data_IF_608506239472
#
_entry.id   IF_608506239472
#
_cell.length_a   1.000
_cell.length_b   1.000
_cell.length_c   1.000
_cell.angle_alpha   90.00
_cell.angle_beta   90.00
_cell.angle_gamma   90.00
#
_symmetry.space_group_name_H-M   'P 1'
#
loop_
_entity.id
_entity.type
_entity.pdbx_description
1 polymer ?
#
# COMPACT_ATOMS: atom_id res chain seq x y z
N UNK A 1 -51.66 18.78 -29.24
CA UNK A 1 -51.71 19.36 -27.88
C UNK A 1 -49.83 19.69 -28.47
N UNK A 2 -49.80 20.99 -27.83
CA UNK A 2 -48.69 22.11 -27.79
C UNK A 2 -47.32 21.61 -27.36
N UNK A 3 -46.21 21.52 -27.95
CA UNK A 3 -44.87 21.48 -27.47
C UNK A 3 -44.58 22.53 -26.59
N UNK A 4 -43.77 22.50 -25.32
CA UNK A 4 -43.25 23.66 -24.83
C UNK A 4 -41.82 24.01 -25.42
N UNK A 5 -42.05 25.70 -24.67
CA UNK A 5 -40.87 26.65 -25.65
C UNK A 5 -39.29 26.41 -24.86
N UNK A 6 -38.44 26.62 -25.51
CA UNK A 6 -37.40 26.71 -25.38
C UNK A 6 -36.63 27.66 -24.91
N UNK A 7 -36.11 28.27 -23.52
CA UNK A 7 -35.57 29.37 -22.99
C UNK A 7 -34.49 30.36 -23.98
N UNK A 8 -35.06 31.57 -23.54
CA UNK A 8 -34.36 32.83 -24.17
C UNK A 8 -33.22 33.59 -23.73
N UNK A 9 -32.37 32.97 -23.67
CA UNK A 9 -30.85 33.71 -23.12
C UNK A 9 -29.72 32.46 -24.15
N UNK A 10 -29.15 32.87 -25.60
CA UNK A 10 -28.12 32.43 -25.81
C UNK A 10 -27.53 33.77 -26.53
N UNK A 11 -26.42 34.02 -26.08
CA UNK A 11 -26.10 35.31 -26.75
C UNK A 11 -25.61 35.24 -28.08
N UNK A 12 -25.95 35.69 -29.33
CA UNK A 12 -25.02 35.62 -30.55
C UNK A 12 -24.03 36.68 -30.49
N UNK A 13 -23.01 36.22 -31.61
CA UNK A 13 -22.25 36.52 -32.49
C UNK A 13 -22.07 36.25 -33.27
N UNK A 14 -22.26 36.02 -35.12
CA UNK A 14 -22.19 36.96 -35.67
C UNK A 14 -20.83 36.87 -35.85
N UNK A 15 -20.81 36.33 -37.10
CA UNK A 15 -20.18 36.49 -38.71
C UNK A 15 -18.86 36.72 -38.49
N UNK A 16 -17.68 36.35 -39.48
CA UNK A 16 -17.93 35.92 -40.89
C UNK A 16 -16.67 36.01 -41.40
N UNK A 17 -16.41 34.97 -42.71
CA UNK A 17 -15.02 35.44 -43.76
C UNK A 17 -13.97 34.18 -43.22
N UNK A 18 -14.06 32.88 -44.15
CA UNK A 18 -13.21 33.06 -44.93
C UNK A 18 -11.32 32.99 -45.30
N UNK A 19 -10.20 31.89 -45.12
CA UNK A 19 -9.58 31.88 -45.79
C UNK A 19 -8.54 30.45 -45.85
N UNK A 20 -8.11 30.09 -46.74
CA UNK A 20 -7.75 28.90 -47.24
C UNK A 20 -5.96 28.92 -46.39
N UNK A 21 -5.57 28.18 -45.97
CA UNK A 21 -4.21 27.70 -45.50
C UNK A 21 -4.14 26.87 -44.68
N UNK A 22 -3.50 25.50 -45.30
CA UNK A 22 -2.54 25.04 -45.31
C UNK A 22 -1.76 24.02 -43.42
N UNK A 23 -1.76 22.89 -43.75
CA UNK A 23 -0.35 22.32 -42.74
C UNK A 23 -0.20 22.51 -41.28
N UNK A 24 -0.47 21.71 -40.65
CA UNK A 24 0.00 20.74 -39.49
C UNK A 24 -0.07 19.13 -39.48
N UNK A 25 0.15 18.05 -39.97
CA UNK A 25 0.33 16.81 -39.56
C UNK A 25 0.70 16.51 -38.12
N UNK A 26 -0.01 16.82 -36.84
CA UNK A 26 0.53 16.17 -35.63
C UNK A 26 0.67 14.71 -35.55
N UNK A 27 1.14 14.03 -35.30
CA UNK A 27 1.47 12.96 -35.42
C UNK A 27 1.90 12.51 -33.73
N UNK A 28 0.73 12.05 -32.68
CA UNK A 28 0.87 12.27 -31.69
C UNK A 28 1.29 11.04 -31.39
N UNK A 29 2.69 10.98 -31.42
CA UNK A 29 3.86 10.09 -30.82
C UNK A 29 3.65 10.27 -29.02
N UNK A 30 2.81 9.43 -28.81
CA UNK A 30 2.28 8.91 -27.31
C UNK A 30 3.67 8.49 -26.81
N UNK A 31 4.82 9.28 -25.93
CA UNK A 31 5.68 8.87 -25.74
C UNK A 31 5.31 7.87 -23.99
N UNK A 32 5.48 6.80 -24.25
CA UNK A 32 5.19 5.73 -22.79
C UNK A 32 5.96 6.30 -22.19
N UNK A 33 5.94 6.73 -21.18
CA UNK A 33 6.69 7.49 -19.52
C UNK A 33 6.65 6.14 -18.71
N UNK A 34 8.04 5.46 -19.32
CA UNK A 34 8.58 3.68 -18.48
C UNK A 34 7.92 4.33 -16.61
N UNK A 35 7.01 3.98 -16.29
CA UNK A 35 6.66 4.36 -15.12
C UNK A 35 7.43 3.91 -13.83
N UNK A 36 8.40 4.63 -13.25
CA UNK A 36 9.59 4.08 -12.12
C UNK A 36 9.03 2.66 -11.30
N UNK A 37 8.82 1.90 -11.74
CA UNK A 37 8.71 0.88 -10.89
C UNK A 37 9.81 0.81 -9.72
N UNK A 38 9.33 0.70 -8.40
CA UNK A 38 10.23 0.67 -7.12
C UNK A 38 10.57 -0.85 -7.41
N UNK A 39 11.68 -0.91 -6.93
CA UNK A 39 12.20 -2.48 -6.92
C UNK A 39 12.10 -3.43 -6.13
N UNK A 40 12.55 -4.92 -5.49
CA UNK A 40 11.83 -5.58 -5.01
C UNK A 40 12.30 -5.46 -3.81
N UNK A 41 11.34 -5.30 -2.79
CA UNK A 41 11.40 -4.60 -1.24
C UNK A 41 12.49 -5.65 -0.56
N UNK A 42 13.65 -5.49 0.07
CA UNK A 42 14.29 -6.56 0.58
C UNK A 42 14.05 -6.49 1.94
N UNK A 43 14.33 -7.55 2.45
CA UNK A 43 14.80 -7.50 4.62
C UNK A 43 15.98 -7.10 5.16
N UNK A 44 16.51 -6.06 5.19
CA UNK A 44 17.79 -6.28 6.07
C UNK A 44 17.76 -7.00 7.27
N UNK A 45 18.99 -7.86 7.62
CA UNK A 45 19.24 -8.29 8.86
C UNK A 45 18.76 -7.69 10.12
N UNK A 46 18.01 -8.27 11.14
CA UNK A 46 17.99 -7.33 12.08
C UNK A 46 16.62 -6.47 11.50
N UNK A 47 15.50 -5.71 12.64
CA UNK A 47 15.08 -5.38 12.37
C UNK A 47 14.55 -3.95 13.25
N UNK A 48 16.26 -3.67 14.06
CA UNK A 48 16.29 -2.42 14.81
C UNK A 48 16.90 -1.52 13.87
N UNK A 49 17.58 -0.34 14.13
CA UNK A 49 17.81 0.60 13.50
C UNK A 49 19.31 0.56 12.55
N UNK A 50 20.19 -0.22 13.00
CA UNK A 50 21.45 -0.30 13.11
C UNK A 50 21.53 -2.16 12.47
N UNK A 51 20.17 -2.94 12.50
CA UNK A 51 20.36 -4.12 12.71
C UNK A 51 20.46 -4.94 13.50
N UNK A 52 19.88 -4.58 14.71
CA UNK A 52 19.53 -4.74 16.10
C UNK A 52 18.20 -5.60 16.32
N UNK A 53 18.02 -6.22 17.33
CA UNK A 53 16.44 -6.39 17.39
C UNK A 53 16.04 -5.16 17.84
N UNK A 54 14.59 -5.36 17.06
CA UNK A 54 13.42 -3.80 17.26
C UNK A 54 13.37 -4.16 19.05
N UNK A 55 12.76 -2.93 19.39
CA UNK A 55 12.66 -2.87 21.57
C UNK A 55 11.08 -2.39 20.64
N UNK A 56 10.46 -3.21 21.43
CA UNK A 56 8.94 -3.36 21.53
C UNK A 56 8.58 -2.58 22.96
N UNK A 57 7.76 -1.71 23.00
CA UNK A 57 7.22 -0.98 24.18
C UNK A 57 5.74 -0.72 24.10
N UNK A 58 5.09 -1.25 24.90
CA UNK A 58 3.51 -0.98 24.77
C UNK A 58 3.00 0.54 25.62
N UNK A 59 2.45 1.11 25.03
CA UNK A 59 1.74 2.16 25.84
C UNK A 59 0.96 1.74 27.09
N UNK A 60 0.80 2.73 27.73
CA UNK A 60 -0.48 2.67 28.80
C UNK A 60 -2.13 1.88 28.42
N UNK A 61 -2.24 1.73 26.84
CA UNK A 61 -3.11 1.69 26.12
C UNK A 61 -2.66 0.30 25.72
N UNK A 62 -1.58 -0.41 25.95
CA UNK A 62 -1.05 -1.43 25.26
C UNK A 62 -1.03 -1.54 23.76
N UNK A 63 -0.85 -0.46 22.85
CA UNK A 63 -0.31 -0.29 21.86
C UNK A 63 1.42 -0.31 21.57
N UNK A 64 1.64 -0.69 20.55
CA UNK A 64 2.95 -0.68 20.00
C UNK A 64 3.84 0.97 19.95
N UNK A 65 4.42 1.74 20.73
CA UNK A 65 4.95 2.84 20.20
C UNK A 65 4.83 3.69 19.07
N UNK A 66 4.37 4.74 18.54
CA UNK A 66 4.39 4.87 16.52
C UNK A 66 5.47 4.70 16.23
N UNK A 67 6.45 4.99 16.32
CA UNK A 67 7.80 5.09 15.82
C UNK A 67 8.16 2.90 15.38
N UNK A 68 8.28 2.55 16.90
CA UNK A 68 7.76 1.26 16.55
C UNK A 68 7.12 -0.12 15.70
N UNK A 69 6.14 0.45 16.07
CA UNK A 69 4.40 0.20 15.48
C UNK A 69 5.25 0.20 13.35
N UNK A 70 5.35 1.37 13.61
CA UNK A 70 5.17 1.47 11.83
C UNK A 70 6.65 0.40 10.97
N UNK A 71 7.71 1.05 12.18
CA UNK A 71 8.69 -0.35 11.67
C UNK A 71 8.56 -1.88 11.84
N UNK A 72 7.81 -2.26 12.34
CA UNK A 72 7.26 -3.16 12.57
C UNK A 72 6.10 -3.72 11.65
N UNK A 73 5.24 -3.08 10.84
CA UNK A 73 4.54 -3.09 10.32
C UNK A 73 4.85 -3.36 8.82
N UNK A 74 5.93 -2.54 8.70
CA UNK A 74 6.48 -2.66 7.31
C UNK A 74 7.28 -3.91 7.24
N UNK A 75 8.14 -4.50 8.43
CA UNK A 75 8.39 -5.34 8.39
C UNK A 75 7.53 -6.99 8.64
N UNK A 76 6.17 -6.79 8.81
CA UNK A 76 5.14 -8.21 9.21
C UNK A 76 4.68 -7.84 7.43
N UNK A 77 4.61 -6.68 6.95
CA UNK A 77 4.41 -6.60 5.26
C UNK A 77 5.30 -7.11 4.33
N UNK A 78 6.30 -7.15 4.77
CA UNK A 78 8.03 -8.17 4.04
C UNK A 78 7.18 -9.59 4.27
N UNK A 79 7.06 -9.99 5.80
CA UNK A 79 7.00 -11.10 5.92
C UNK A 79 5.55 -11.84 5.33
N UNK A 80 4.77 -11.09 5.21
CA UNK A 80 3.48 -11.03 4.24
C UNK A 80 3.56 -11.91 3.40
N UNK A 81 4.51 -11.62 2.57
CA UNK A 81 4.75 -11.66 0.69
C UNK A 81 5.85 -12.77 0.77
N UNK A 82 6.18 -12.89 2.10
CA UNK A 82 7.17 -14.25 1.79
C UNK A 82 6.54 -15.67 1.91
N UNK A 83 6.83 -16.21 0.57
CA UNK A 83 5.71 -17.62 0.33
C UNK A 83 6.44 -18.72 1.29
N UNK A 84 6.80 -18.54 2.11
CA UNK A 84 7.98 -19.63 2.60
C UNK A 84 7.64 -19.53 4.36
N UNK A 85 7.05 -18.13 4.81
CA UNK A 85 6.98 -17.67 5.97
C UNK A 85 4.94 -17.55 5.78
N UNK A 86 4.77 -16.97 5.33
CA UNK A 86 3.29 -16.61 4.98
C UNK A 86 2.87 -16.82 3.81
N UNK A 87 2.69 -18.45 3.12
CA UNK A 87 2.06 -18.10 1.72
C UNK A 87 0.70 -17.35 1.20
N UNK A 88 0.98 -16.91 0.22
CA UNK A 88 -0.58 -16.03 -0.23
C UNK A 88 -1.76 -16.42 -0.63
N UNK A 89 -1.41 -17.92 -0.67
CA UNK A 89 -2.44 -18.84 -0.96
C UNK A 89 -3.85 -18.49 0.25
N UNK A 90 -3.42 -18.13 0.77
CA UNK A 90 -4.64 -17.60 2.48
C UNK A 90 -4.81 -16.41 2.52
N UNK A 91 -6.37 -16.07 1.84
CA UNK A 91 -7.18 -14.80 1.38
C UNK A 91 -7.36 -14.00 2.89
N UNK A 92 -7.50 -15.16 4.01
CA UNK A 92 -7.71 -15.09 5.80
C UNK A 92 -7.04 -15.30 6.25
N UNK A 93 -6.44 -14.71 7.37
CA UNK A 93 -5.53 -14.40 9.04
C UNK A 93 -6.22 -15.72 9.29
N UNK A 94 -7.34 -15.73 9.83
CA UNK A 94 -8.03 -16.88 10.68
C UNK A 94 -7.66 -18.23 9.92
N UNK A 95 -7.45 -18.62 8.85
CA UNK A 95 -7.53 -19.28 8.21
C UNK A 95 -6.36 -20.03 7.60
N UNK A 96 -4.86 -19.49 8.34
CA UNK A 96 -3.82 -19.68 8.00
C UNK A 96 -3.36 -20.82 9.22
N UNK A 97 -3.04 -21.76 8.84
CA UNK A 97 -2.76 -22.72 10.30
C UNK A 97 -1.34 -22.20 11.02
N UNK A 98 -1.46 -23.36 12.11
CA UNK A 98 -0.94 -22.53 13.26
C UNK A 98 0.50 -22.45 13.38
N UNK A 99 1.12 -23.63 12.37
CA UNK A 99 2.54 -23.84 12.24
C UNK A 99 3.01 -22.85 11.39
N UNK A 100 2.41 -21.97 10.48
CA UNK A 100 2.68 -21.13 10.05
C UNK A 100 2.28 -19.70 11.18
N UNK A 101 2.04 -19.22 11.63
CA UNK A 101 1.26 -18.77 12.89
C UNK A 101 2.91 -18.92 13.37
N UNK A 102 3.00 -19.78 13.94
CA UNK A 102 4.23 -20.02 15.18
C UNK A 102 5.55 -19.97 14.41
N UNK A 103 5.80 -20.44 13.23
CA UNK A 103 7.14 -19.79 12.56
C UNK A 103 6.90 -18.15 12.55
N UNK A 104 5.95 -17.49 11.91
CA UNK A 104 5.87 -15.76 11.97
C UNK A 104 6.44 -15.53 13.35
N UNK A 105 5.63 -16.18 14.34
CA UNK A 105 6.44 -15.70 16.05
C UNK A 105 7.68 -16.18 16.45
N UNK A 106 7.51 -16.87 15.99
CA UNK A 106 9.49 -17.34 15.96
C UNK A 106 10.49 -16.26 15.56
N UNK A 107 10.35 -16.05 14.44
CA UNK A 107 10.53 -15.05 13.61
C UNK A 107 10.80 -13.68 14.13
N UNK A 108 9.40 -12.96 14.61
CA UNK A 108 9.21 -11.93 15.66
C UNK A 108 10.38 -11.91 16.75
N UNK A 109 10.25 -12.95 17.69
CA UNK A 109 10.97 -13.06 18.88
C UNK A 109 12.04 -12.79 18.50
N UNK A 110 12.57 -13.31 17.69
CA UNK A 110 14.23 -13.59 17.07
C UNK A 110 14.75 -12.03 16.69
N UNK A 111 13.93 -11.45 16.32
CA UNK A 111 14.00 -9.63 16.26
C UNK A 111 13.95 -8.60 16.63
N UNK A 112 13.32 -9.19 18.25
CA UNK A 112 12.57 -8.48 18.99
C UNK A 112 12.88 -8.73 20.58
N UNK A 113 12.76 -7.56 21.37
CA UNK A 113 12.73 -8.35 22.49
C UNK A 113 11.27 -8.56 22.86
N UNK A 114 10.33 -9.12 22.00
CA UNK A 114 8.49 -9.28 22.32
C UNK A 114 8.66 -10.68 23.79
N UNK A 115 8.24 -10.17 24.17
CA UNK A 115 7.51 -10.89 25.36
C UNK A 115 6.21 -12.01 24.88
N UNK A 116 5.71 -13.01 25.77
CA UNK A 116 4.92 -14.17 24.83
C UNK A 116 3.43 -13.46 25.29
N UNK A 117 3.79 -12.60 26.05
CA UNK A 117 2.08 -11.83 26.40
C UNK A 117 1.73 -10.76 25.71
N UNK A 118 3.23 -10.13 24.52
CA UNK A 118 2.70 -9.67 23.76
C UNK A 118 2.10 -10.23 22.21
N UNK A 119 2.79 -11.38 21.94
CA UNK A 119 2.09 -12.81 21.20
C UNK A 119 0.74 -12.04 20.13
N UNK A 120 0.06 -11.98 21.13
CA UNK A 120 -1.38 -11.65 20.97
C UNK A 120 -1.52 -10.20 19.68
N UNK A 121 -1.28 -9.52 20.16
CA UNK A 121 -1.23 -8.03 20.16
C UNK A 121 -0.45 -7.66 18.41
N UNK A 122 0.39 -8.40 18.41
CA UNK A 122 1.93 -8.03 17.59
C UNK A 122 1.06 -9.29 16.13
N UNK A 123 0.59 -10.42 16.60
CA UNK A 123 0.32 -11.12 15.47
C UNK A 123 -1.15 -10.61 15.40
N UNK A 124 -2.15 -9.82 16.00
CA UNK A 124 -3.20 -8.88 15.28
C UNK A 124 -2.66 -8.24 14.21
N UNK A 125 -1.69 -7.59 14.31
CA UNK A 125 -1.38 -6.93 13.19
C UNK A 125 -0.97 -7.64 11.77
N UNK A 126 -0.84 -8.98 12.05
CA UNK A 126 -0.61 -9.66 10.71
C UNK A 126 -2.03 -10.03 10.25
N UNK A 127 -2.09 -8.91 8.62
CA UNK A 127 -3.42 -8.88 8.05
C UNK A 127 -4.50 -7.84 8.12
N UNK A 128 -4.14 -7.04 9.20
CA UNK A 128 -5.12 -6.01 8.91
C UNK A 128 -4.47 -4.90 8.22
N UNK A 129 -5.34 -5.33 6.61
CA UNK A 129 -4.81 -4.57 5.73
C UNK A 129 -6.47 -3.97 5.21
#
# INVERSE_FOLDING_TARGET
>A
MPMPQPPQNWPQNERDESYDAKNLRDSNESEEQSKQTRGPTMMHSGWGKYGENLHIELNEHGQVTESEGNRMSSKHGVLARNDILASLNYKDWRLVPIMYKDRIWAHIKENTNAADDMKRILMMSFGSK
#
